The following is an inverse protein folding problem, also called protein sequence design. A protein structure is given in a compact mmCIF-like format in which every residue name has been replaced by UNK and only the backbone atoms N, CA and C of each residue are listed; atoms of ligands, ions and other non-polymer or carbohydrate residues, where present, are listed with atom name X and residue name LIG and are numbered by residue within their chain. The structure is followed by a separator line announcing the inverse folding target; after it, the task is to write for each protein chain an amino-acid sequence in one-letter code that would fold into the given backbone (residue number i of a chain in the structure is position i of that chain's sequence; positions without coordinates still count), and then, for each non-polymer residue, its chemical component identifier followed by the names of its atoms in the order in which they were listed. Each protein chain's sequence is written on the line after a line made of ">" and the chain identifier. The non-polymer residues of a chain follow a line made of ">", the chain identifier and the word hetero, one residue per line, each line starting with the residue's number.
data_IF_532763734690
#
_entry.id   IF_532763734690
#
_cell.length_a   1.000
_cell.length_b   1.000
_cell.length_c   1.000
_cell.angle_alpha   90.00
_cell.angle_beta   90.00
_cell.angle_gamma   90.00
#
_symmetry.space_group_name_H-M   'P 1'
#
loop_
_entity.id
_entity.type
_entity.pdbx_description
1 polymer ?
#
# COMPACT_ATOMS: atom_id res chain seq x y z
N UNK A 1 29.07 30.41 -4.50
CA UNK A 1 27.89 29.49 -4.63
C UNK A 1 26.69 29.86 -3.81
N UNK A 2 25.66 30.29 -4.63
CA UNK A 2 24.07 31.01 -3.89
C UNK A 2 23.53 29.70 -2.95
N UNK A 3 23.42 29.74 -1.47
CA UNK A 3 23.19 28.53 -0.81
C UNK A 3 21.55 28.61 -1.63
N UNK A 4 21.54 27.75 -2.42
CA UNK A 4 20.27 27.17 -2.67
C UNK A 4 19.41 26.18 -1.61
N UNK A 5 18.63 26.36 -1.04
CA UNK A 5 17.93 25.62 -0.33
C UNK A 5 17.50 24.03 -0.81
N UNK A 6 17.77 22.85 -0.20
CA UNK A 6 17.22 21.71 -0.78
C UNK A 6 15.84 21.69 -1.68
N UNK A 7 15.20 22.65 -0.68
CA UNK A 7 13.94 22.65 -1.07
C UNK A 7 13.55 23.40 -2.58
N UNK A 8 14.25 24.64 -2.63
CA UNK A 8 14.35 25.26 -3.66
C UNK A 8 14.90 24.64 -4.88
N UNK A 9 16.35 23.78 -4.76
CA UNK A 9 16.57 22.47 -5.78
C UNK A 9 15.84 21.41 -6.48
N UNK A 10 15.10 20.73 -5.50
CA UNK A 10 13.60 19.80 -5.62
C UNK A 10 12.96 20.26 -6.68
N UNK A 11 12.26 21.69 -5.74
CA UNK A 11 11.26 22.22 -6.78
C UNK A 11 11.64 22.28 -7.84
N UNK A 12 13.18 22.99 -8.31
CA UNK A 12 13.57 23.13 -9.76
C UNK A 12 13.68 22.07 -10.77
N UNK A 13 13.81 20.95 -9.69
CA UNK A 13 14.03 19.71 -10.89
C UNK A 13 12.46 19.13 -10.94
N UNK A 14 11.54 19.28 -10.12
CA UNK A 14 9.82 18.46 -10.32
C UNK A 14 9.47 19.14 -10.75
N UNK A 15 9.57 19.86 -12.00
CA UNK A 15 8.27 20.30 -13.09
C UNK A 15 7.02 19.80 -13.45
N UNK A 16 7.39 18.39 -13.58
CA UNK A 16 6.18 17.57 -14.12
C UNK A 16 4.96 17.17 -13.02
N UNK A 17 3.46 17.32 -13.47
CA UNK A 17 2.67 17.06 -12.94
C UNK A 17 2.65 15.48 -13.10
N UNK A 18 2.87 15.30 -11.59
CA UNK A 18 2.57 13.66 -11.62
C UNK A 18 1.17 12.84 -11.02
N UNK A 19 0.95 12.15 -11.57
CA UNK A 19 -0.10 11.54 -11.56
C UNK A 19 -0.55 10.00 -11.71
N UNK A 20 0.94 9.37 -10.79
CA UNK A 20 0.54 7.83 -10.80
C UNK A 20 0.94 7.60 -8.95
N UNK A 21 1.48 6.22 -8.66
CA UNK A 21 1.24 6.24 -7.54
C UNK A 21 2.10 5.94 -6.73
N UNK A 22 3.95 7.05 -7.63
CA UNK A 22 4.76 7.08 -6.75
C UNK A 22 5.73 8.35 -7.78
N UNK A 23 6.38 9.11 -7.22
CA UNK A 23 6.36 9.44 -5.84
C UNK A 23 5.38 10.01 -4.79
N UNK A 24 5.18 9.52 -3.69
CA UNK A 24 3.81 10.31 -3.41
C UNK A 24 4.33 10.35 -1.65
N UNK A 25 5.45 10.65 -1.44
CA UNK A 25 5.95 11.45 -0.73
C UNK A 25 6.49 13.40 -0.42
N UNK A 26 5.98 14.04 0.44
CA UNK A 26 6.08 15.59 0.52
C UNK A 26 7.85 15.73 0.70
N UNK A 27 8.09 16.56 -0.04
CA UNK A 27 9.36 16.63 -0.19
C UNK A 27 10.28 17.27 1.26
N UNK A 28 9.50 17.89 2.25
CA UNK A 28 10.12 18.12 3.79
C UNK A 28 10.67 16.51 4.23
N UNK A 29 10.44 14.99 4.05
CA UNK A 29 10.46 13.98 4.12
C UNK A 29 11.83 14.03 4.34
N UNK A 30 12.52 14.60 2.88
CA UNK A 30 13.92 14.31 2.57
C UNK A 30 15.03 14.96 4.09
N UNK A 31 14.16 16.35 4.47
CA UNK A 31 14.90 16.84 5.40
C UNK A 31 15.11 16.47 6.98
N UNK A 32 14.59 15.38 6.95
CA UNK A 32 14.35 14.50 8.26
C UNK A 32 15.66 13.66 8.54
N UNK A 33 16.55 13.44 6.81
CA UNK A 33 17.33 12.30 7.20
C UNK A 33 18.62 13.00 7.89
N UNK A 34 19.05 12.31 8.35
CA UNK A 34 20.49 12.65 9.11
C UNK A 34 21.28 11.49 9.56
N UNK A 35 22.83 11.60 9.32
CA UNK A 35 23.70 10.26 8.93
C UNK A 35 23.64 9.58 10.40
N UNK A 36 23.53 9.65 11.49
CA UNK A 36 22.53 8.81 12.73
C UNK A 36 22.19 7.58 12.47
N UNK A 37 22.50 6.73 12.26
CA UNK A 37 21.36 5.35 12.15
C UNK A 37 22.26 4.28 12.15
N UNK A 38 23.29 4.00 12.88
CA UNK A 38 23.89 2.31 13.25
C UNK A 38 23.81 1.07 14.34
N UNK A 39 23.60 0.55 14.05
CA UNK A 39 23.79 -0.57 15.00
C UNK A 39 24.43 -0.02 16.32
N UNK A 40 23.42 0.30 17.67
CA UNK A 40 24.18 0.67 18.76
C UNK A 40 23.64 2.64 19.33
N UNK A 41 23.20 2.82 18.46
CA UNK A 41 22.60 4.08 18.49
C UNK A 41 21.47 4.39 18.86
N UNK A 42 21.18 4.85 20.25
CA UNK A 42 20.18 5.26 20.90
C UNK A 42 18.96 6.14 20.23
N UNK A 43 19.19 6.90 20.13
CA UNK A 43 18.26 7.67 19.34
C UNK A 43 17.67 7.50 18.47
N UNK A 44 18.01 6.54 17.20
CA UNK A 44 17.74 5.99 16.14
C UNK A 44 16.71 4.92 16.67
N UNK A 45 17.41 4.05 17.88
CA UNK A 45 15.86 3.16 18.15
C UNK A 45 15.08 3.50 18.97
N UNK A 46 15.24 4.95 19.73
CA UNK A 46 13.85 5.46 20.23
C UNK A 46 13.12 6.30 19.40
N UNK A 47 13.94 6.48 18.18
CA UNK A 47 13.38 6.82 16.30
C UNK A 47 12.13 5.46 15.69
N UNK A 48 13.08 4.61 15.63
CA UNK A 48 11.99 3.46 15.55
C UNK A 48 10.94 2.90 16.10
N UNK A 49 10.99 2.90 17.33
CA UNK A 49 10.04 2.73 17.90
C UNK A 49 9.10 3.70 18.20
N UNK A 50 8.95 4.59 17.77
CA UNK A 50 7.95 5.62 17.90
C UNK A 50 7.51 5.79 16.48
N UNK A 51 8.54 5.10 14.98
CA UNK A 51 7.99 5.07 14.28
C UNK A 51 6.87 4.06 14.19
N UNK A 52 6.99 2.51 14.39
CA UNK A 52 5.97 1.63 14.95
C UNK A 52 5.32 1.28 15.56
N UNK A 53 5.22 2.49 16.75
CA UNK A 53 4.04 2.85 17.45
C UNK A 53 3.14 3.61 16.51
N UNK A 54 3.47 4.59 15.86
CA UNK A 54 2.52 5.12 14.92
C UNK A 54 1.86 4.61 13.84
N UNK A 55 2.69 3.34 13.56
CA UNK A 55 2.34 2.32 12.43
C UNK A 55 1.51 1.43 12.91
N UNK A 56 1.60 1.13 14.38
CA UNK A 56 0.90 -0.23 15.15
C UNK A 56 -0.94 0.63 15.05
N UNK A 57 -0.88 2.42 15.07
CA UNK A 57 -2.07 2.93 14.99
C UNK A 57 -2.70 3.18 13.92
N UNK A 58 -2.08 3.63 12.95
CA UNK A 58 -2.87 3.38 11.65
C UNK A 58 -3.14 2.13 11.37
N UNK A 59 -2.74 0.95 11.20
CA UNK A 59 -2.60 -0.09 10.90
C UNK A 59 -3.94 -0.95 12.09
N UNK A 60 -3.79 -0.82 13.25
CA UNK A 60 -4.63 -1.67 14.10
C UNK A 60 -3.89 -2.50 14.33
N UNK A 61 -2.69 -2.90 13.86
CA UNK A 61 -1.88 -3.92 14.17
C UNK A 61 -1.10 -4.25 15.37
N UNK A 62 -1.05 -5.59 16.33
CA UNK A 62 -0.39 -5.92 17.12
C UNK A 62 0.79 -5.23 17.13
N UNK A 63 1.60 -6.20 16.62
CA UNK A 63 2.66 -6.08 16.14
C UNK A 63 3.17 -6.04 14.47
N UNK A 64 4.40 -5.28 13.68
CA UNK A 64 4.97 -4.85 12.80
C UNK A 64 6.47 -5.15 12.64
N UNK A 65 6.55 -5.84 12.00
CA UNK A 65 7.91 -5.84 11.72
C UNK A 65 8.88 -5.53 10.15
N UNK A 66 9.50 -4.34 10.23
CA UNK A 66 9.90 -3.98 9.42
C UNK A 66 11.04 -4.52 8.37
N UNK A 67 10.98 -4.58 6.96
CA UNK A 67 11.92 -5.06 5.98
C UNK A 67 12.63 -4.26 5.11
N UNK A 68 13.86 -4.64 4.15
CA UNK A 68 14.48 -3.73 3.51
C UNK A 68 13.63 -4.45 2.21
N UNK A 69 12.85 -3.33 1.45
CA UNK A 69 12.78 -3.72 0.01
C UNK A 69 11.19 -3.66 -0.53
N UNK A 70 10.54 -4.29 -1.67
CA UNK A 70 9.60 -3.23 -2.11
C UNK A 70 8.28 -3.95 -1.31
N UNK A 71 7.19 -3.74 -1.88
CA UNK A 71 5.84 -4.41 -1.03
C UNK A 71 5.60 -5.70 -1.26
N UNK A 72 5.83 -6.36 -2.59
CA UNK A 72 6.23 -7.24 -2.96
C UNK A 72 6.82 -8.49 -1.98
N UNK A 73 7.85 -8.10 -1.12
CA UNK A 73 8.52 -8.61 -0.37
C UNK A 73 7.81 -9.27 0.83
N UNK A 74 7.56 -7.92 1.43
CA UNK A 74 6.55 -8.47 2.68
C UNK A 74 5.14 -8.84 2.19
N UNK A 75 4.44 -9.10 1.14
CA UNK A 75 3.66 -9.83 0.53
C UNK A 75 3.98 -11.08 1.04
N UNK A 76 5.19 -11.29 0.01
CA UNK A 76 5.51 -12.45 0.16
C UNK A 76 5.99 -13.12 1.68
N UNK A 77 6.92 -12.58 2.29
CA UNK A 77 7.06 -12.41 4.07
C UNK A 77 5.77 -13.30 4.44
N UNK A 78 4.73 -12.58 4.28
CA UNK A 78 3.63 -12.32 4.99
C UNK A 78 3.09 -13.86 4.61
N UNK A 79 2.67 -13.85 3.39
CA UNK A 79 2.35 -15.22 3.08
C UNK A 79 2.89 -16.83 3.06
N UNK A 80 4.12 -16.43 2.85
CA UNK A 80 4.85 -17.72 3.62
C UNK A 80 4.98 -18.40 4.96
N UNK A 81 5.06 -17.02 6.05
CA UNK A 81 5.10 -17.61 7.40
C UNK A 81 3.66 -17.48 7.89
N UNK A 82 2.68 -17.33 7.76
CA UNK A 82 1.26 -16.95 8.17
C UNK A 82 0.38 -18.39 7.66
N UNK A 83 0.32 -18.31 6.13
CA UNK A 83 -0.69 -18.98 5.41
C UNK A 83 -0.55 -20.57 5.62
N UNK A 84 -1.66 -21.01 5.73
CA UNK A 84 -1.12 -22.68 5.39
C UNK A 84 -2.68 -23.28 5.46
N UNK A 85 -2.78 -24.43 4.92
CA UNK A 85 -4.16 -25.03 4.99
C UNK A 85 -4.74 -24.40 3.80
N UNK A 86 -5.92 -24.43 3.58
CA UNK A 86 -7.12 -24.08 2.67
C UNK A 86 -7.32 -22.90 2.68
N UNK A 87 -6.54 -22.14 1.40
CA UNK A 87 -6.89 -20.57 0.98
C UNK A 87 -7.74 -20.20 -0.19
N UNK A 88 -8.75 -19.68 -0.07
CA UNK A 88 -9.16 -18.77 -1.03
C UNK A 88 -8.43 -17.06 -0.98
N UNK A 89 -8.31 -17.10 -2.23
CA UNK A 89 -7.87 -15.44 -2.99
C UNK A 89 -8.93 -15.04 -3.33
N UNK A 90 -9.40 -13.64 -3.20
CA UNK A 90 -9.88 -12.89 -4.09
C UNK A 90 -9.82 -12.07 -5.49
N UNK A 91 -9.70 -12.18 -6.27
CA UNK A 91 -9.51 -11.73 -7.45
C UNK A 91 -10.17 -10.30 -7.60
N UNK A 92 -9.28 -8.96 -8.20
CA UNK A 92 -9.80 -8.23 -8.05
C UNK A 92 -8.75 -7.61 -9.36
N UNK A 93 -7.76 -7.99 -10.10
CA UNK A 93 -7.11 -7.68 -11.08
C UNK A 93 -5.83 -7.70 -10.89
N UNK A 94 -4.53 -7.49 -11.29
CA UNK A 94 -2.70 -7.69 -11.18
C UNK A 94 -2.29 -7.70 -9.80
N UNK A 95 -2.27 -7.51 -9.14
CA UNK A 95 -2.16 -7.30 -7.69
C UNK A 95 -2.57 -8.64 -6.69
N UNK A 96 -4.00 -8.65 -7.03
CA UNK A 96 -4.58 -9.89 -6.25
C UNK A 96 -4.03 -11.24 -7.00
N UNK A 97 -3.56 -11.17 -8.38
CA UNK A 97 -3.46 -12.24 -9.01
C UNK A 97 -1.60 -12.47 -8.57
N UNK A 98 -0.81 -11.61 -8.17
CA UNK A 98 0.32 -11.96 -7.46
C UNK A 98 0.19 -12.56 -5.90
N UNK A 99 -0.70 -12.30 -5.52
CA UNK A 99 -1.02 -12.96 -4.24
C UNK A 99 -1.44 -14.68 -4.42
N UNK A 100 -2.33 -14.89 -5.60
CA UNK A 100 -2.11 -16.40 -6.18
C UNK A 100 -0.79 -16.87 -6.70
N UNK A 101 -0.09 -16.45 -7.26
CA UNK A 101 1.33 -16.79 -8.01
C UNK A 101 2.01 -17.08 -6.77
N UNK A 102 2.09 -16.31 -5.61
CA UNK A 102 3.13 -16.49 -4.63
C UNK A 102 3.04 -17.81 -3.88
N UNK A 103 1.11 -17.62 -3.47
CA UNK A 103 0.87 -18.80 -3.04
C UNK A 103 0.80 -20.15 -4.06
N UNK A 104 0.82 -20.16 -5.09
CA UNK A 104 1.15 -21.25 -5.81
C UNK A 104 2.31 -21.60 -6.16
N UNK A 105 3.20 -20.38 -5.40
CA UNK A 105 4.81 -21.29 -5.89
C UNK A 105 5.18 -21.66 -4.42
N UNK A 106 4.43 -21.07 -3.35
CA UNK A 106 4.68 -21.58 -1.80
C UNK A 106 3.96 -22.90 -1.93
N UNK A 107 2.71 -23.31 -2.56
CA UNK A 107 1.99 -24.58 -2.81
C UNK A 107 3.48 -25.76 -3.08
N UNK A 108 4.21 -25.48 -4.41
CA UNK A 108 4.92 -25.86 -5.05
C UNK A 108 6.06 -26.46 -4.13
N UNK A 109 6.87 -25.54 -3.01
CA UNK A 109 7.61 -25.49 -2.51
C UNK A 109 7.73 -25.55 -1.31
N UNK A 110 6.52 -25.79 -0.70
CA UNK A 110 6.48 -26.12 0.90
C UNK A 110 4.53 -27.09 1.08
N UNK A 111 4.72 -27.43 2.24
CA UNK A 111 3.40 -28.47 2.63
C UNK A 111 2.58 -27.22 3.39
N UNK A 112 2.44 -26.09 3.28
CA UNK A 112 1.74 -25.35 4.16
C UNK A 112 0.72 -24.93 3.31
N UNK A 113 0.26 -24.68 2.40
CA UNK A 113 -0.99 -24.41 1.35
C UNK A 113 -1.22 -25.62 0.93
N UNK A 114 -2.20 -25.91 0.93
CA UNK A 114 -3.30 -27.48 0.64
C UNK A 114 -4.23 -27.70 -0.72
N UNK A 115 -5.03 -26.32 -0.63
CA UNK A 115 -5.36 -26.32 -1.39
C UNK A 115 -5.90 -24.78 -1.81
N UNK A 116 -5.65 -23.89 -3.18
CA UNK A 116 -5.78 -22.75 -3.42
C UNK A 116 -7.54 -22.47 -3.94
N UNK A 117 -8.55 -22.19 -3.93
CA UNK A 117 -9.70 -21.48 -4.63
C UNK A 117 -9.24 -19.87 -4.89
N UNK A 118 -9.49 -19.58 -6.59
CA UNK A 118 -9.87 -18.41 -6.97
C UNK A 118 -11.33 -18.14 -7.02
N UNK A 119 -11.85 -17.01 -6.33
CA UNK A 119 -12.79 -16.43 -7.17
C UNK A 119 -12.77 -15.18 -7.17
N UNK A 120 -13.76 -14.40 -8.63
CA UNK A 120 -14.02 -13.03 -8.37
C UNK A 120 -14.67 -12.24 -7.39
N UNK A 121 -14.24 -11.23 -6.90
CA UNK A 121 -14.80 -10.35 -5.99
C UNK A 121 -16.40 -10.53 -5.88
N UNK A 122 -16.85 -10.66 -7.57
CA UNK A 122 -18.80 -10.08 -7.76
C UNK A 122 -19.28 -11.31 -6.65
N UNK A 123 -18.44 -12.66 -7.11
CA UNK A 123 -19.04 -14.15 -7.05
C UNK A 123 -18.71 -14.10 -5.14
N UNK A 124 -18.09 -13.59 -4.57
CA UNK A 124 -17.54 -13.70 -3.31
C UNK A 124 -18.68 -14.22 -2.01
N UNK A 125 -19.54 -13.36 -2.38
CA UNK A 125 -20.77 -14.21 -1.61
C UNK A 125 -21.79 -15.67 -1.94
N UNK A 126 -21.18 -16.10 -3.26
CA UNK A 126 -21.40 -17.35 -3.79
C UNK A 126 -20.76 -18.70 -2.81
N UNK A 127 -19.77 -18.04 -1.87
CA UNK A 127 -18.54 -19.04 -1.26
C UNK A 127 -19.15 -19.59 -0.03
N UNK A 128 -19.46 -20.87 0.06
CA UNK A 128 -20.09 -21.76 1.31
C UNK A 128 -19.35 -22.59 1.74
N UNK A 129 -17.94 -23.03 1.23
CA UNK A 129 -16.92 -23.63 1.58
C UNK A 129 -16.09 -23.00 2.55
N UNK A 130 -15.40 -24.06 3.57
CA UNK A 130 -14.53 -23.60 4.67
C UNK A 130 -13.66 -23.23 3.93
N UNK A 131 -12.60 -22.85 4.03
CA UNK A 131 -11.17 -21.86 4.23
C UNK A 131 -10.60 -21.66 5.30
N UNK A 132 -9.22 -21.63 5.89
CA UNK A 132 -8.26 -21.48 6.70
C UNK A 132 -8.10 -20.11 6.51
N UNK A 133 -7.90 -19.67 5.44
CA UNK A 133 -7.40 -18.39 5.07
C UNK A 133 -8.04 -17.77 3.83
N UNK A 134 -8.44 -16.47 4.06
CA UNK A 134 -8.92 -15.53 2.77
C UNK A 134 -7.68 -14.79 2.89
N UNK A 135 -7.25 -14.51 1.29
CA UNK A 135 -6.36 -13.69 0.64
C UNK A 135 -7.02 -12.63 -0.25
N UNK A 136 -6.49 -11.18 0.06
CA UNK A 136 -7.43 -10.22 -1.06
C UNK A 136 -6.36 -8.58 -0.99
N UNK A 137 -6.21 -8.04 -1.75
CA UNK A 137 -6.01 -6.82 -2.23
C UNK A 137 -6.48 -5.91 -1.91
N UNK A 138 -6.59 -5.35 -1.03
CA UNK A 138 -7.71 -3.88 -0.09
C UNK A 138 -7.46 -3.16 -1.53
N UNK A 139 -6.87 -2.66 -2.24
CA UNK A 139 -6.61 -1.27 -3.08
C UNK A 139 -6.26 -2.03 -4.57
N UNK A 140 -6.89 -2.27 -5.62
CA UNK A 140 -6.75 -2.84 -6.37
C UNK A 140 -6.04 -1.81 -7.65
N UNK A 141 -4.87 -1.28 -7.70
CA UNK A 141 -4.53 -0.14 -8.35
C UNK A 141 -4.31 -0.76 -9.86
N UNK A 142 -4.20 -1.63 -10.69
CA UNK A 142 -4.29 -1.97 -11.53
C UNK A 142 -5.80 -1.07 -12.27
N UNK A 143 -6.70 -1.55 -11.75
CA UNK A 143 -7.92 -1.39 -11.82
C UNK A 143 -8.46 -0.01 -11.34
N UNK A 144 -8.14 0.53 -10.15
CA UNK A 144 -8.39 2.07 -9.62
C UNK A 144 -9.87 1.44 -8.88
N UNK A 145 -9.04 0.06 -8.11
CA UNK A 145 -10.97 -0.63 -7.86
C UNK A 145 -10.51 -1.38 -6.10
N UNK A 146 -11.55 -0.63 -5.07
CA UNK A 146 -11.40 -0.87 -3.79
C UNK A 146 -12.49 -1.78 -3.86
N UNK A 147 -12.29 -3.37 -2.92
CA UNK A 147 -13.03 -3.96 -2.02
C UNK A 147 -13.78 -3.11 -0.41
N UNK A 148 -14.96 -3.92 -0.47
CA UNK A 148 -15.57 -3.64 1.03
C UNK A 148 -14.89 -4.46 1.79
N UNK A 149 -14.11 -3.81 2.81
CA UNK A 149 -13.14 -4.75 3.40
C UNK A 149 -14.31 -5.21 4.95
N UNK A 150 -15.45 -4.40 5.40
CA UNK A 150 -16.39 -4.94 5.74
C UNK A 150 -17.19 -6.42 5.71
N UNK A 151 -17.47 -6.07 4.62
CA UNK A 151 -18.42 -6.98 3.72
C UNK A 151 -17.42 -8.51 3.23
N UNK A 152 -15.84 -8.24 3.46
CA UNK A 152 -15.14 -9.36 3.75
C UNK A 152 -15.35 -9.79 4.80
N UNK A 153 -15.07 -9.10 6.06
CA UNK A 153 -14.79 -9.48 7.32
C UNK A 153 -16.39 -10.40 7.38
N UNK A 154 -16.64 -9.95 7.32
CA UNK A 154 -18.25 -10.75 7.67
C UNK A 154 -18.22 -12.04 7.05
N UNK A 155 -17.45 -12.41 5.76
CA UNK A 155 -17.46 -13.48 5.16
C UNK A 155 -16.73 -14.56 5.58
N UNK A 156 -15.77 -13.48 6.21
CA UNK A 156 -14.69 -14.63 6.67
C UNK A 156 -14.79 -15.13 7.44
N UNK A 157 -15.65 -14.11 8.58
CA UNK A 157 -15.97 -14.63 10.13
C UNK A 157 -17.51 -15.91 10.19
N UNK A 158 -18.07 -15.29 8.44
CA UNK A 158 -19.28 -17.09 8.46
C UNK A 158 -18.26 -17.89 7.76
N UNK A 159 -17.31 -18.22 7.11
CA UNK A 159 -16.25 -19.10 6.66
C UNK A 159 -15.42 -19.59 7.86
N UNK A 160 -15.36 -19.04 9.07
CA UNK A 160 -14.84 -19.52 10.03
C UNK A 160 -13.03 -19.33 9.17
N UNK A 161 -12.63 -18.04 8.83
CA UNK A 161 -11.49 -17.63 8.19
C UNK A 161 -10.55 -16.66 8.72
N UNK A 162 -9.09 -16.85 8.48
CA UNK A 162 -8.27 -15.69 9.05
C UNK A 162 -8.38 -14.64 7.42
N UNK A 163 -8.18 -13.39 7.72
CA UNK A 163 -7.85 -12.70 6.79
C UNK A 163 -6.33 -11.84 6.51
N UNK A 164 -6.12 -12.02 5.24
CA UNK A 164 -4.33 -11.68 4.73
C UNK A 164 -5.10 -10.47 4.02
N UNK A 165 -4.57 -9.26 4.37
CA UNK A 165 -4.78 -8.15 3.12
C UNK A 165 -3.18 -7.99 2.42
N UNK A 166 -3.15 -7.51 1.14
CA UNK A 166 -2.49 -6.60 1.20
C UNK A 166 -2.94 -4.84 0.94
N UNK A 167 -2.17 -4.43 1.85
CA UNK A 167 -2.77 -3.14 2.08
C UNK A 167 -1.73 -1.66 1.90
N UNK A 168 -0.88 -2.07 0.42
CA UNK A 168 -0.12 -1.37 -0.10
C UNK A 168 -0.62 -0.15 -0.69
N UNK A 169 -1.31 0.24 -1.05
CA UNK A 169 -2.14 1.11 -1.51
C UNK A 169 -3.42 1.53 -0.84
N UNK A 170 -3.46 1.07 0.27
CA UNK A 170 -4.96 1.60 1.51
C UNK A 170 -4.40 1.79 2.77
N UNK A 171 -3.02 1.50 3.20
CA UNK A 171 -3.14 1.47 4.94
C UNK A 171 -2.72 2.98 5.19
N UNK A 172 -3.60 3.49 6.26
CA UNK A 172 -4.12 4.67 6.53
C UNK A 172 -5.00 5.60 5.70
N UNK A 173 -5.11 5.40 4.35
CA UNK A 173 -6.02 6.31 3.87
C UNK A 173 -7.17 5.59 3.34
N UNK A 174 -6.94 4.31 3.51
CA UNK A 174 -8.67 3.97 3.39
C UNK A 174 -8.87 3.22 5.05
N UNK A 175 -9.72 3.16 5.70
CA UNK A 175 -10.37 2.62 6.62
C UNK A 175 -10.53 1.36 7.16
N UNK A 176 -10.69 0.34 8.51
CA UNK A 176 -10.64 -0.68 8.65
C UNK A 176 -9.70 -1.53 8.77
N UNK A 177 -8.16 -1.37 8.63
CA UNK A 177 -7.42 -1.77 8.31
C UNK A 177 -7.22 -3.36 9.84
N UNK A 178 -7.78 -2.52 10.64
CA UNK A 178 -7.89 -3.28 11.86
C UNK A 178 -8.46 -5.02 11.84
N UNK A 179 -9.39 -4.94 10.82
CA UNK A 179 -10.27 -6.15 10.83
C UNK A 179 -9.34 -7.53 10.43
N UNK A 180 -8.26 -7.03 9.49
CA UNK A 180 -7.12 -8.27 8.76
C UNK A 180 -6.22 -8.92 10.25
N UNK A 181 -5.91 -10.03 10.09
CA UNK A 181 -5.42 -10.91 11.19
C UNK A 181 -3.86 -10.52 10.30
N UNK A 182 -3.91 -10.46 9.27
CA UNK A 182 -2.13 -10.02 8.72
C UNK A 182 -2.37 -8.89 7.81
N UNK A 183 -1.44 -8.05 7.36
CA UNK A 183 -1.15 -7.03 6.25
C UNK A 183 0.07 -7.13 5.95
N UNK A 184 0.09 -6.78 4.66
CA UNK A 184 1.37 -6.96 4.27
C UNK A 184 1.29 -5.38 3.54
N UNK A 185 2.62 -3.85 3.75
CA UNK A 185 2.46 -2.72 2.87
C UNK A 185 3.93 -2.21 3.15
N UNK A 186 3.85 -1.10 1.96
CA UNK A 186 5.19 -0.54 1.85
C UNK A 186 5.00 0.74 2.44
N UNK A 187 6.34 1.89 2.92
CA UNK A 187 6.50 2.80 3.16
C UNK A 187 5.98 4.11 2.09
N UNK A 188 5.83 3.55 1.11
CA UNK A 188 5.40 4.62 -0.22
C UNK A 188 4.21 4.41 -0.39
N UNK A 189 3.30 5.28 -1.43
CA UNK A 189 1.89 5.13 -2.21
C UNK A 189 1.11 5.80 -0.48
N UNK A 190 0.01 4.87 -0.31
CA UNK A 190 -0.68 5.47 0.90
C UNK A 190 0.04 5.71 2.48
N UNK A 191 1.15 5.52 2.75
CA UNK A 191 2.59 5.88 3.52
C UNK A 191 2.69 7.01 3.19
N UNK A 192 2.74 7.97 2.01
CA UNK A 192 3.48 9.03 1.32
C UNK A 192 4.93 9.10 2.40
N UNK A 193 5.82 7.95 2.33
CA UNK A 193 7.07 7.97 2.83
C UNK A 193 7.81 7.45 1.29
N UNK A 194 9.27 7.50 1.32
CA UNK A 194 10.11 7.10 0.79
C UNK A 194 10.10 5.53 0.33
N UNK A 195 10.26 4.88 -0.75
CA UNK A 195 10.41 3.69 -1.44
C UNK A 195 11.71 2.87 -0.02
N UNK A 196 11.70 2.10 -0.14
CA UNK A 196 12.41 1.09 0.49
C UNK A 196 12.59 0.37 1.78
N UNK A 197 11.28 0.41 2.51
CA UNK A 197 10.80 -0.27 3.26
C UNK A 197 9.64 -0.55 2.97
N UNK A 198 9.15 -1.84 3.28
CA UNK A 198 8.15 -2.84 3.74
C UNK A 198 8.02 -3.60 4.96
N UNK A 199 6.29 -3.88 5.26
CA UNK A 199 5.92 -4.27 6.64
C UNK A 199 4.82 -5.00 6.99
N UNK A 200 5.53 -5.83 7.53
CA UNK A 200 4.38 -6.91 8.08
C UNK A 200 4.02 -6.96 9.53
N UNK A 201 2.36 -6.35 9.10
CA UNK A 201 1.78 -6.26 10.59
C UNK A 201 0.48 -7.30 10.65
N UNK A 202 0.78 -7.92 12.25
CA UNK A 202 0.13 -9.13 12.47
C UNK A 202 -0.83 -9.26 13.89
N UNK A 203 -1.41 -10.05 14.26
CA UNK A 203 -2.10 -9.93 15.33
C UNK A 203 -2.50 -11.27 15.94
N UNK A 204 -1.73 -12.68 15.22
CA UNK A 204 -1.82 -13.85 15.42
C UNK A 204 0.15 -13.84 15.21
N UNK A 205 0.50 -14.67 15.62
CA UNK A 205 2.46 -15.48 15.36
C UNK A 205 2.27 -16.25 14.31
N UNK A 206 3.21 -15.61 13.30
CA UNK A 206 3.61 -16.97 12.64
C UNK A 206 3.87 -18.24 12.83
N UNK A 207 3.42 -18.91 12.19
CA UNK A 207 3.62 -20.50 12.36
C UNK A 207 4.50 -21.74 11.39
N UNK A 208 4.47 -21.19 10.52
CA UNK A 208 5.64 -21.92 9.29
C UNK A 208 6.67 -21.48 9.55
N UNK A 209 7.71 -22.76 9.55
CA UNK A 209 9.52 -23.07 9.61
C UNK A 209 9.97 -22.35 7.90
N UNK A 210 9.98 -21.66 7.58
CA UNK A 210 10.27 -20.75 6.27
C UNK A 210 11.96 -21.58 6.37
N UNK A 211 12.17 -22.06 4.97
CA UNK A 211 13.63 -22.34 4.89
C UNK A 211 14.24 -20.91 3.97
N UNK A 212 14.46 -20.54 4.67
CA UNK A 212 14.89 -19.06 3.49
C UNK A 212 15.07 -17.82 4.86
N UNK A 213 16.99 -17.49 4.78
CA UNK A 213 17.23 -16.43 5.40
C UNK A 213 16.55 -15.12 5.27
N UNK A 214 16.06 -14.69 4.09
CA UNK A 214 15.41 -13.43 3.75
C UNK A 214 14.31 -13.54 3.94
N UNK A 215 13.25 -14.54 3.60
CA UNK A 215 11.74 -14.65 3.79
C UNK A 215 11.17 -15.11 5.25
N UNK A 216 11.95 -15.62 6.25
CA UNK A 216 12.32 -16.35 7.19
C UNK A 216 12.02 -14.73 8.39
N UNK A 217 10.55 -14.42 8.76
CA UNK A 217 10.24 -13.48 9.09
C UNK A 217 11.06 -13.07 10.91
N UNK A 218 11.36 -14.44 11.41
CA UNK A 218 11.66 -13.96 13.20
C UNK A 218 13.19 -13.71 12.59
N UNK A 219 13.81 -13.75 11.31
CA UNK A 219 15.26 -13.06 11.13
C UNK A 219 15.04 -11.37 11.06
N UNK A 220 14.02 -10.94 11.07
CA UNK A 220 13.65 -9.62 10.88
C UNK A 220 13.36 -9.47 11.88
N UNK A 221 12.59 -10.16 12.82
CA UNK A 221 12.18 -9.45 14.71
C UNK A 221 13.25 -9.50 15.17
N UNK A 222 14.24 -10.43 15.09
CA UNK A 222 15.18 -10.96 15.66
C UNK A 222 16.58 -9.83 14.92
N UNK A 223 16.49 -8.94 14.39
CA UNK A 223 17.33 -7.61 13.41
C UNK A 223 18.77 -8.45 13.05
N UNK A 224 18.63 -9.62 12.73
CA UNK A 224 19.39 -10.40 11.86
C UNK A 224 20.42 -10.09 10.47
N UNK A 225 19.32 -8.75 9.97
CA UNK A 225 19.82 -7.92 8.75
C UNK A 225 19.60 -6.67 9.14
N UNK A 226 20.57 -5.99 8.34
CA UNK A 226 20.24 -4.52 8.39
C UNK A 226 18.59 -3.92 7.91
N UNK A 227 17.87 -3.22 8.50
CA UNK A 227 16.77 -2.59 8.47
C UNK A 227 16.72 -1.54 7.24
N UNK A 228 15.70 -1.05 6.92
CA UNK A 228 15.24 0.14 6.26
C UNK A 228 15.55 1.50 6.64
N UNK A 229 16.72 1.43 7.41
CA UNK A 229 17.25 2.86 8.31
C UNK A 229 16.40 3.83 7.58
N UNK A 230 17.25 4.72 6.77
CA UNK A 230 16.66 5.48 5.98
C UNK A 230 15.20 6.23 6.04
N UNK A 231 14.61 5.18 5.57
CA UNK A 231 12.84 5.29 5.34
C UNK A 231 12.17 5.14 6.78
N UNK A 232 13.06 4.64 7.39
CA UNK A 232 12.23 4.63 8.49
C UNK A 232 12.18 6.07 9.13
N UNK A 233 13.64 6.31 9.34
CA UNK A 233 14.16 7.97 9.76
C UNK A 233 13.14 8.47 9.09
N UNK A 234 12.86 8.89 7.70
CA UNK A 234 11.94 9.70 6.57
C UNK A 234 10.54 9.31 7.25
N UNK A 235 10.26 8.38 7.45
CA UNK A 235 8.23 8.31 7.75
C UNK A 235 8.08 9.02 9.33
N UNK A 236 9.31 9.21 9.89
CA UNK A 236 8.50 9.74 11.24
C UNK A 236 7.95 11.30 11.21
N UNK A 237 8.81 12.23 10.36
CA UNK A 237 7.59 13.08 9.67
C UNK A 237 6.64 12.94 9.04
N UNK A 238 6.37 12.47 7.96
CA UNK A 238 5.46 11.80 7.04
C UNK A 238 4.26 11.25 8.12
N UNK A 239 4.30 10.63 9.47
CA UNK A 239 3.85 9.62 10.32
C UNK A 239 2.93 10.43 11.37
N UNK A 240 3.40 11.84 11.81
CA UNK A 240 3.15 12.78 12.71
C UNK A 240 2.27 14.05 11.97
N UNK A 241 2.57 14.09 10.71
CA UNK A 241 1.83 14.84 9.83
C UNK A 241 0.99 14.15 8.79
N UNK A 242 0.71 12.63 9.46
CA UNK A 242 -0.46 11.87 8.50
C UNK A 242 -1.81 12.56 8.06
N UNK A 243 -2.44 13.44 8.87
CA UNK A 243 -3.92 13.65 9.26
C UNK A 243 -4.23 14.85 8.01
N UNK A 244 -2.84 15.54 7.78
CA UNK A 244 -2.89 16.66 7.25
C UNK A 244 -2.56 16.43 5.41
N UNK A 245 -1.84 15.12 5.16
CA UNK A 245 -1.67 14.47 4.24
C UNK A 245 -3.20 14.06 3.82
N UNK A 246 -3.82 13.01 4.51
CA UNK A 246 -4.70 12.24 4.46
C UNK A 246 -6.15 13.44 3.65
N UNK A 247 -5.91 14.02 4.90
CA UNK A 247 -6.91 15.22 4.14
C UNK A 247 -6.78 15.79 3.24
N UNK A 248 -5.98 15.98 2.50
CA UNK A 248 -5.71 16.81 1.08
C UNK A 248 -5.73 15.51 0.14
N UNK A 249 -5.17 14.44 0.18
CA UNK A 249 -5.91 13.46 -0.92
C UNK A 249 -7.32 13.24 -1.08
N UNK A 250 -7.88 13.14 0.02
CA UNK A 250 -9.47 13.16 0.16
C UNK A 250 -9.79 14.44 -0.70
N UNK A 251 -9.68 15.78 -0.40
CA UNK A 251 -9.83 16.69 -0.83
C UNK A 251 -9.57 16.34 -2.41
N UNK A 252 -8.69 16.34 -2.98
CA UNK A 252 -8.13 15.71 -4.23
C UNK A 252 -9.23 14.27 -4.97
N UNK A 253 -9.32 13.79 -4.38
CA UNK A 253 -10.59 12.58 -4.52
C UNK A 253 -11.54 13.24 -4.88
N UNK A 254 -12.49 14.01 -3.95
CA UNK A 254 -13.60 14.77 -3.97
C UNK A 254 -14.18 15.61 -5.16
N UNK A 255 -12.75 16.36 -5.40
CA UNK A 255 -12.47 16.91 -6.80
C UNK A 255 -12.85 15.97 -8.00
N UNK A 256 -12.04 14.94 -7.88
CA UNK A 256 -12.35 14.29 -9.25
C UNK A 256 -13.39 13.21 -9.45
N UNK A 257 -14.13 13.14 -8.39
CA UNK A 257 -15.24 12.47 -8.50
C UNK A 257 -16.78 13.41 -8.68
N UNK A 258 -16.29 14.34 -8.43
CA UNK A 258 -17.29 15.77 -8.71
C UNK A 258 -17.41 16.02 -10.52
N UNK A 259 -15.82 16.29 -10.57
CA UNK A 259 -15.60 16.78 -12.27
C UNK A 259 -16.09 15.81 -13.37
N UNK A 260 -15.39 14.43 -12.71
CA UNK A 260 -15.46 13.55 -13.73
C UNK A 260 -16.86 12.16 -13.66
N UNK A 261 -17.83 12.86 -12.64
CA UNK A 261 -19.49 12.00 -12.04
C UNK A 261 -19.42 11.00 -13.34
N UNK A 262 -19.87 11.48 -14.45
CA UNK A 262 -19.97 11.15 -15.81
C UNK A 262 -19.46 9.77 -16.06
N UNK A 263 -18.06 9.88 -15.93
CA UNK A 263 -16.94 8.87 -16.11
C UNK A 263 -17.06 7.71 -15.44
N UNK A 264 -17.44 7.82 -14.36
CA UNK A 264 -16.90 7.13 -13.02
C UNK A 264 -16.96 5.50 -14.11
N UNK A 265 -16.23 4.65 -13.88
CA UNK A 265 -15.99 3.36 -13.86
C UNK A 265 -16.91 2.19 -12.79
N UNK A 266 -16.69 3.02 -11.30
CA UNK A 266 -16.95 2.10 -10.13
C UNK A 266 -18.19 2.93 -9.20
N UNK A 267 -19.00 2.74 -8.87
CA UNK A 267 -19.42 3.23 -7.87
C UNK A 267 -18.67 3.83 -6.39
N UNK A 268 -18.69 5.23 -6.32
CA UNK A 268 -18.46 5.73 -5.45
C UNK A 268 -17.73 4.92 -4.14
N UNK A 269 -18.10 3.91 -3.61
CA UNK A 269 -17.90 3.46 -2.73
C UNK A 269 -16.24 2.15 -2.96
N UNK A 270 -16.48 1.81 -4.20
CA UNK A 270 -15.42 0.93 -4.50
C UNK A 270 -14.16 2.01 -5.57
N UNK A 271 -14.43 2.93 -5.31
CA UNK A 271 -13.13 4.30 -5.89
C UNK A 271 -12.48 4.12 -4.68
N UNK A 272 -10.79 4.16 -4.69
CA UNK A 272 -10.26 4.04 -3.89
C UNK A 272 -9.51 5.37 -3.64
N UNK A 273 -9.57 5.88 -2.29
CA UNK A 273 -8.87 7.30 -2.00
C UNK A 273 -7.95 8.22 -2.84
N UNK A 274 -7.13 6.94 -3.19
CA UNK A 274 -5.69 7.37 -3.94
C UNK A 274 -5.56 7.69 -5.18
N UNK A 275 -7.12 7.39 -6.21
CA UNK A 275 -6.92 7.25 -7.27
C UNK A 275 -8.76 7.20 -8.01
N UNK A 276 -8.82 8.34 -9.20
CA UNK A 276 -9.74 7.68 -9.59
C UNK A 276 -9.93 6.95 -11.19
N UNK A 277 -10.63 6.59 -11.76
CA UNK A 277 -10.79 5.68 -12.58
C UNK A 277 -12.13 5.94 -14.03
N UNK A 278 -11.53 6.77 -14.64
CA UNK A 278 -12.63 6.68 -15.67
C UNK A 278 -12.84 6.41 -17.25
N UNK A 279 -13.94 6.04 -17.99
CA UNK A 279 -14.04 5.67 -19.10
C UNK A 279 -14.04 6.42 -20.02
N UNK A 280 -12.80 7.14 -20.40
CA UNK A 280 -12.17 8.42 -20.90
C UNK A 280 -11.08 8.19 -20.80
N UNK A 281 -10.43 8.91 -21.91
CA UNK A 281 -8.91 8.85 -22.13
C UNK A 281 -8.38 10.35 -21.66
N UNK A 282 -7.54 10.81 -20.95
CA UNK A 282 -6.92 12.07 -20.73
C UNK A 282 -5.81 12.17 -21.57
N UNK A 283 -6.14 13.58 -21.78
CA UNK A 283 -5.09 14.30 -23.09
C UNK A 283 -3.98 14.57 -22.48
N UNK A 284 -2.76 14.38 -23.45
CA UNK A 284 -1.05 14.09 -23.56
C UNK A 284 -0.88 15.23 -23.38
N UNK A 285 0.02 15.52 -22.35
CA UNK A 285 0.81 17.53 -22.31
C UNK A 285 2.20 16.91 -21.78
N UNK A 286 2.94 17.62 -22.39
CA UNK A 286 4.65 17.45 -22.14
C UNK A 286 5.12 17.49 -20.73
N UNK A 287 4.42 17.99 -19.37
CA UNK A 287 4.18 18.28 -18.58
C UNK A 287 3.66 17.09 -17.32
N UNK A 288 3.22 16.38 -18.00
CA UNK A 288 1.92 15.40 -17.19
C UNK A 288 2.28 14.36 -17.60
N UNK A 289 3.10 13.14 -16.16
CA UNK A 289 2.87 11.68 -16.16
C UNK A 289 1.61 11.11 -15.61
N UNK A 290 1.41 10.26 -16.85
CA UNK A 290 0.03 9.61 -16.22
C UNK A 290 0.49 8.15 -15.77
N UNK A 291 -0.33 7.61 -15.30
CA UNK A 291 0.36 6.18 -14.91
C UNK A 291 -0.52 4.80 -15.92
N UNK A 292 0.50 4.36 -16.20
CA UNK A 292 0.39 3.00 -17.55
C UNK A 292 0.17 1.39 -16.35
N UNK A 293 -0.72 2.03 -16.43
CA UNK A 293 -1.24 0.29 -15.37
C UNK A 293 -0.94 -0.86 -16.54
N UNK A 294 -0.69 -1.72 -15.22
CA UNK A 294 -0.04 -2.97 -15.70
C UNK A 294 -1.19 -4.24 -16.90
N UNK A 295 -2.15 -3.85 -16.44
CA UNK A 295 -3.24 -4.46 -17.71
C UNK A 295 -3.85 -3.08 -18.26
N UNK A 296 -4.10 -3.51 -19.64
CA UNK A 296 -4.76 -2.17 -20.82
C UNK A 296 -6.22 -2.25 -20.02
N UNK A 297 -6.15 -1.07 -19.87
CA UNK A 297 -7.53 -0.36 -19.61
C UNK A 297 -8.27 0.43 -21.02
N UNK A 298 -9.76 0.38 -21.16
CA UNK A 298 -9.75 1.48 -22.24
C UNK A 298 -10.39 3.23 -21.09
N UNK A 299 -10.20 3.47 -20.39
CA UNK A 299 -9.85 4.61 -19.66
C UNK A 299 -8.41 5.00 -19.67
N UNK A 300 -8.87 5.77 -18.18
CA UNK A 300 -7.75 6.83 -17.75
C UNK A 300 -7.61 6.49 -16.15
N UNK A 301 -6.75 6.09 -15.36
CA UNK A 301 -6.44 5.77 -13.91
C UNK A 301 -5.52 7.32 -13.62
N UNK A 302 -6.22 7.89 -12.92
CA UNK A 302 -5.53 9.37 -12.55
C UNK A 302 -5.39 9.04 -11.08
N UNK A 303 -4.18 8.63 -10.59
CA UNK A 303 -3.41 9.52 -9.07
C UNK A 303 -3.48 10.61 -9.01
N UNK A 304 -3.93 10.91 -7.10
CA UNK A 304 -3.49 12.12 -6.58
C UNK A 304 -3.35 11.97 -5.75
N UNK A 305 -1.99 11.44 -5.80
CA UNK A 305 -1.05 11.66 -4.55
C UNK A 305 0.44 11.83 -4.78
N UNK A 306 0.78 12.44 -5.69
CA UNK A 306 2.16 12.63 -5.56
C UNK A 306 2.47 13.67 -4.90
N UNK A 307 3.77 14.31 -4.68
CA UNK A 307 4.41 15.30 -4.17
C UNK A 307 3.70 16.13 -3.79
N UNK A 308 3.19 17.23 -5.18
CA UNK A 308 2.89 17.94 -5.71
C UNK A 308 1.16 17.83 -5.12
N UNK A 309 0.61 16.67 -4.84
CA UNK A 309 -0.71 16.75 -4.35
C UNK A 309 -1.08 16.55 -2.91
N UNK A 310 0.09 16.43 -2.13
CA UNK A 310 -0.06 16.64 -0.27
C UNK A 310 0.38 17.92 -0.17
N UNK A 311 0.11 18.72 -1.19
CA UNK A 311 0.44 20.08 -0.77
C UNK A 311 -0.84 21.03 -1.11
N UNK A 312 -0.90 22.27 -0.48
CA UNK A 312 -2.61 23.27 -0.40
C UNK A 312 -2.35 23.47 -1.93
N UNK A 313 -1.53 23.80 -3.01
CA UNK A 313 -1.66 23.62 -4.43
C UNK A 313 -1.94 22.63 -5.34
N UNK A 314 -2.50 21.63 -4.76
CA UNK A 314 -3.34 20.61 -5.76
C UNK A 314 -4.32 20.59 -6.32
N UNK A 315 -4.37 21.68 -5.98
CA UNK A 315 -5.86 22.02 -6.75
C UNK A 315 -5.68 22.22 -8.59
N UNK A 316 -4.70 23.43 -8.29
CA UNK A 316 -4.18 23.75 -9.81
C UNK A 316 -3.37 22.52 -10.89
N UNK A 317 -2.91 21.64 -10.39
CA UNK A 317 -2.45 20.51 -10.46
C UNK A 317 -3.54 19.40 -11.15
N UNK A 318 -4.84 19.44 -10.88
CA UNK A 318 -5.41 18.59 -10.56
C UNK A 318 -6.27 19.61 -11.70
N UNK A 319 -6.76 20.75 -11.99
CA UNK A 319 -7.48 21.40 -13.38
C UNK A 319 -6.47 21.11 -14.40
N UNK A 320 -5.31 20.43 -14.08
CA UNK A 320 -4.43 20.47 -15.80
C UNK A 320 -5.18 19.34 -16.43
N UNK A 321 -5.69 18.64 -15.68
CA UNK A 321 -6.31 17.09 -16.79
C UNK A 321 -7.62 17.41 -17.18
N UNK A 322 -7.04 17.60 -18.43
CA UNK A 322 -8.46 17.42 -19.85
C UNK A 322 -8.59 16.23 -20.32
N UNK A 323 -9.74 15.98 -20.25
CA UNK A 323 -10.37 14.57 -21.07
C UNK A 323 -10.55 14.97 -22.93
N UNK A 324 -10.14 13.88 -23.48
CA UNK A 324 -10.67 13.67 -24.85
C UNK A 324 -11.89 13.76 -24.75
#
# INVERSE_FOLDING_TARGET
>A
MKNLSLKNFIKKKNYKKIFTPSPSFPLENLLGLSSNFSRGDNDFEKQYKRVIKLLKKISGQKNIVSIQGPASLAIETGLLNFIKGKVLVVQTGFYSQRIESILRMSQKNSNFVKKIKVIDYKNLKSVKNKFDWVCACYTETSKGFKIDIKELKKITKKLNSKLFIDATASIGIEDNHNLADVLAFSSCKSLFGLTGACFVGYKINPKNKVNSFMLNIHNHINKKMTGPNSTIQSLEYVLKNYSKFKKNVILNKKFFIHKYRKFLIYPKKNQPNICTYINTKVKKAKDLILYEPRIKNNGSLIFHLGSGHLNESSIEINKSIKIK
#
